data_IF_669114776032
#
_entry.id   IF_669114776032
#
_cell.length_a   1.000
_cell.length_b   1.000
_cell.length_c   1.000
_cell.angle_alpha   90.00
_cell.angle_beta   90.00
_cell.angle_gamma   90.00
#
_symmetry.space_group_name_H-M   'P 1'
#
loop_
_entity.id
_entity.type
_entity.pdbx_description
1 polymer ?
#
# COMPACT_ATOMS: atom_id res chain seq x y z
N UNK A 1 -33.82 37.07 -9.17
CA UNK A 1 -33.61 38.03 -9.08
C UNK A 1 -32.31 38.49 -9.02
N UNK A 2 -31.23 39.62 -9.91
CA UNK A 2 -30.22 39.84 -10.30
C UNK A 2 -29.36 40.37 -9.55
N UNK A 3 -28.45 39.85 -8.54
CA UNK A 3 -27.58 40.19 -7.39
C UNK A 3 -26.81 40.96 -8.22
N UNK A 4 -26.61 42.27 -7.71
CA UNK A 4 -25.91 43.50 -7.86
C UNK A 4 -24.16 43.10 -8.62
N UNK A 5 -24.23 42.69 -9.15
CA UNK A 5 -22.28 42.50 -9.69
C UNK A 5 -21.99 43.83 -9.51
N UNK A 6 -20.69 43.79 -8.79
CA UNK A 6 -19.47 45.11 -8.93
C UNK A 6 -19.45 45.67 -9.92
N UNK A 7 -19.55 47.14 -10.25
CA UNK A 7 -18.96 47.56 -11.59
C UNK A 7 -17.46 47.48 -11.54
N UNK A 8 -16.70 47.65 -12.92
CA UNK A 8 -14.96 47.69 -12.70
C UNK A 8 -15.00 48.74 -11.81
N UNK A 9 -14.92 50.02 -11.87
CA UNK A 9 -14.70 51.04 -10.86
C UNK A 9 -15.37 51.03 -9.29
N UNK A 10 -15.86 50.02 -9.29
CA UNK A 10 -16.61 50.01 -7.53
C UNK A 10 -15.63 49.06 -7.35
N UNK A 11 -14.65 48.35 -8.15
CA UNK A 11 -13.49 46.64 -7.83
C UNK A 11 -12.23 47.90 -7.73
N UNK A 12 -12.07 48.71 -7.67
CA UNK A 12 -10.99 49.71 -8.54
C UNK A 12 -10.69 49.80 -7.08
N UNK A 13 -12.05 50.32 -6.34
CA UNK A 13 -12.19 51.27 -4.85
C UNK A 13 -12.11 50.12 -3.57
N UNK A 14 -11.93 48.52 -3.94
CA UNK A 14 -11.86 47.82 -2.81
C UNK A 14 -11.01 48.19 -2.28
N UNK A 15 -10.67 48.06 -0.99
CA UNK A 15 -9.34 47.99 -0.11
C UNK A 15 -8.99 46.60 -0.15
N UNK A 16 -8.76 45.00 -0.99
CA UNK A 16 -8.10 44.27 -1.47
C UNK A 16 -6.96 44.17 -1.86
N UNK A 17 -6.33 43.01 -2.08
CA UNK A 17 -4.44 42.72 -3.06
C UNK A 17 -5.26 43.25 -4.58
N UNK A 18 -4.44 43.18 -5.50
CA UNK A 18 -4.78 43.31 -6.63
C UNK A 18 -4.57 41.76 -7.48
N UNK A 19 -4.36 40.62 -6.70
CA UNK A 19 -4.92 39.90 -7.78
C UNK A 19 -5.74 39.24 -7.54
N UNK A 20 -7.13 39.74 -5.74
CA UNK A 20 -8.43 39.56 -6.07
C UNK A 20 -9.04 40.40 -7.01
N UNK A 21 -8.82 41.49 -7.21
CA UNK A 21 -9.05 42.30 -7.97
C UNK A 21 -8.98 42.38 -9.77
N UNK A 22 -7.80 41.83 -9.93
CA UNK A 22 -7.99 41.01 -11.11
C UNK A 22 -8.83 40.35 -11.41
N UNK A 23 -9.18 38.87 -10.61
CA UNK A 23 -10.28 37.66 -10.26
C UNK A 23 -11.47 38.75 -10.92
N UNK A 24 -12.03 39.60 -9.45
CA UNK A 24 -13.02 40.13 -9.91
C UNK A 24 -13.77 40.97 -11.11
N UNK A 25 -12.40 41.53 -11.47
CA UNK A 25 -12.47 42.04 -13.32
C UNK A 25 -12.61 41.54 -14.11
N UNK A 26 -12.55 40.33 -14.17
CA UNK A 26 -12.00 39.25 -15.26
C UNK A 26 -13.73 38.68 -14.88
N UNK A 27 -14.20 38.16 -13.63
CA UNK A 27 -15.70 37.49 -13.28
C UNK A 27 -16.25 38.59 -14.18
N UNK A 28 -16.32 39.72 -13.84
CA UNK A 28 -17.17 40.89 -14.49
C UNK A 28 -17.70 40.78 -16.15
N UNK A 29 -16.09 40.67 -16.30
CA UNK A 29 -15.96 40.52 -18.17
C UNK A 29 -17.19 39.15 -18.36
N UNK A 30 -16.89 38.02 -17.99
CA UNK A 30 -17.82 36.88 -18.21
C UNK A 30 -18.83 36.59 -17.48
N UNK A 31 -19.49 37.70 -16.76
CA UNK A 31 -21.02 38.05 -16.06
C UNK A 31 -21.15 37.15 -14.84
N UNK A 32 -20.10 36.73 -14.21
CA UNK A 32 -19.54 35.74 -12.76
C UNK A 32 -19.79 36.75 -11.96
N UNK A 33 -20.81 36.32 -10.92
CA UNK A 33 -20.71 37.24 -9.61
C UNK A 33 -19.50 36.43 -8.15
N UNK A 34 -19.14 36.95 -8.17
CA UNK A 34 -17.72 36.23 -6.97
C UNK A 34 -17.60 37.18 -6.03
N UNK A 35 -18.72 38.05 -5.80
CA UNK A 35 -18.66 38.59 -4.39
C UNK A 35 -18.76 37.85 -3.18
N UNK A 36 -19.58 36.74 -3.12
CA UNK A 36 -20.14 35.72 -1.88
C UNK A 36 -18.73 35.34 -1.47
N UNK A 37 -17.88 34.94 -2.29
CA UNK A 37 -16.74 34.05 -1.96
C UNK A 37 -15.64 34.91 -1.51
N UNK A 38 -15.55 36.51 -2.09
CA UNK A 38 -14.65 37.32 -1.56
C UNK A 38 -15.34 37.86 -0.29
N UNK A 39 -16.51 38.03 0.07
CA UNK A 39 -17.09 37.58 1.54
C UNK A 39 -16.90 37.04 2.41
N UNK A 40 -16.62 35.85 1.87
CA UNK A 40 -15.97 34.52 2.79
C UNK A 40 -14.35 34.59 3.29
N UNK A 41 -14.14 35.58 3.00
CA UNK A 41 -12.40 35.77 2.94
C UNK A 41 -11.64 34.61 1.83
N UNK A 42 -11.89 34.85 0.71
CA UNK A 42 -11.45 33.30 -0.09
C UNK A 42 -9.77 34.46 -0.83
N UNK A 43 -9.25 33.41 -0.97
CA UNK A 43 -8.20 34.83 -1.47
C UNK A 43 -8.21 34.68 -3.05
N UNK A 44 -6.96 34.99 -4.03
CA UNK A 44 -7.45 35.57 -5.23
C UNK A 44 -7.13 34.07 -6.04
N UNK A 45 -6.22 33.26 -5.51
CA UNK A 45 -5.94 31.75 -5.91
C UNK A 45 -7.56 31.09 -6.15
N UNK A 46 -8.27 31.13 -4.92
CA UNK A 46 -9.28 30.54 -5.01
C UNK A 46 -10.36 31.11 -5.22
N UNK A 47 -10.47 32.41 -5.36
CA UNK A 47 -11.61 33.34 -6.43
C UNK A 47 -11.73 33.13 -7.80
N UNK A 48 -10.20 32.99 -8.44
CA UNK A 48 -9.45 32.29 -9.87
C UNK A 48 -10.19 30.76 -9.81
N UNK A 49 -10.01 29.37 -8.81
CA UNK A 49 -10.91 28.14 -9.30
C UNK A 49 -12.17 28.29 -8.86
N UNK A 50 -12.92 29.70 -8.47
CA UNK A 50 -14.02 29.28 -8.57
C UNK A 50 -14.36 30.01 -9.81
N UNK A 51 -14.24 31.29 -10.44
CA UNK A 51 -14.30 31.60 -11.46
C UNK A 51 -14.58 30.76 -12.67
N UNK A 52 -13.18 30.19 -12.67
CA UNK A 52 -12.76 29.19 -13.93
C UNK A 52 -13.93 27.86 -13.71
N UNK A 53 -14.58 27.68 -11.94
CA UNK A 53 -15.33 26.35 -12.11
C UNK A 53 -16.48 26.97 -13.18
N UNK A 54 -16.96 27.87 -12.56
CA UNK A 54 -18.63 28.56 -12.92
C UNK A 54 -18.31 28.96 -14.70
N UNK A 55 -17.50 29.62 -15.38
CA UNK A 55 -17.03 29.92 -16.80
C UNK A 55 -16.84 28.30 -17.46
N UNK A 56 -16.55 27.61 -16.81
CA UNK A 56 -16.37 26.07 -17.91
C UNK A 56 -18.38 25.27 -17.73
N UNK A 57 -18.59 25.90 -17.16
CA UNK A 57 -20.10 25.12 -16.81
C UNK A 57 -20.00 24.16 -15.99
N UNK A 58 -19.26 24.25 -14.74
CA UNK A 58 -19.43 23.46 -13.65
C UNK A 58 -21.09 23.78 -12.85
N UNK A 59 -21.66 22.43 -12.43
CA UNK A 59 -23.05 22.70 -11.95
C UNK A 59 -23.09 23.15 -11.00
N UNK A 60 -23.68 24.51 -10.65
CA UNK A 60 -23.54 25.26 -9.44
C UNK A 60 -23.69 24.65 -7.75
N UNK A 61 -24.92 23.71 -7.94
CA UNK A 61 -24.64 22.41 -7.04
C UNK A 61 -23.34 21.90 -6.37
N UNK A 62 -22.29 21.90 -6.89
CA UNK A 62 -21.08 21.23 -6.98
C UNK A 62 -20.24 22.63 -6.62
N UNK A 63 -20.20 23.91 -6.68
CA UNK A 63 -19.80 24.95 -6.35
C UNK A 63 -20.37 25.77 -5.59
N UNK A 64 -21.42 25.86 -4.94
CA UNK A 64 -21.90 26.03 -3.84
C UNK A 64 -22.14 25.46 -2.41
N UNK A 65 -20.96 24.11 -2.91
CA UNK A 65 -20.80 22.85 -1.75
C UNK A 65 -20.13 23.66 -0.64
N UNK A 66 -20.54 23.26 0.75
CA UNK A 66 -19.68 23.62 1.67
C UNK A 66 -18.32 22.98 1.89
N UNK A 67 -17.74 22.62 0.70
CA UNK A 67 -16.16 22.08 0.70
C UNK A 67 -15.32 23.31 0.36
N UNK A 68 -14.10 23.01 0.62
CA UNK A 68 -12.75 24.01 0.83
C UNK A 68 -12.84 24.08 -0.96
N UNK A 69 -12.15 24.97 -1.63
CA UNK A 69 -11.06 25.10 -2.56
C UNK A 69 -10.88 24.23 -3.51
N UNK A 70 -10.21 23.18 -2.83
CA UNK A 70 -9.15 22.28 -3.66
C UNK A 70 -10.08 21.43 -4.25
N UNK A 71 -11.33 21.08 -3.72
CA UNK A 71 -12.33 20.03 -4.44
C UNK A 71 -12.82 20.75 -5.14
N UNK A 72 -13.26 21.55 -5.37
CA UNK A 72 -13.84 21.90 -6.75
C UNK A 72 -12.74 22.85 -7.35
N UNK A 73 -11.38 23.03 -7.55
CA UNK A 73 -10.19 22.74 -7.72
C UNK A 73 -10.24 21.41 -9.60
N UNK A 74 -10.41 19.87 -8.03
CA UNK A 74 -10.68 18.85 -9.01
C UNK A 74 -11.33 18.43 -9.58
N UNK A 75 -12.68 18.85 -9.44
CA UNK A 75 -14.23 18.43 -10.18
C UNK A 75 -14.23 19.62 -11.66
N UNK A 76 -13.37 20.71 -11.39
CA UNK A 76 -13.75 21.62 -12.66
C UNK A 76 -12.09 20.96 -13.11
N UNK A 77 -11.28 20.30 -12.95
CA UNK A 77 -10.22 19.66 -13.58
C UNK A 77 -11.03 18.37 -14.45
N UNK A 78 -11.64 17.59 -13.32
CA UNK A 78 -12.49 16.57 -13.97
C UNK A 78 -13.49 16.84 -15.28
N UNK A 79 -14.04 18.04 -14.78
CA UNK A 79 -15.09 18.45 -15.65
C UNK A 79 -14.55 19.03 -17.39
N UNK A 80 -13.58 19.13 -17.22
CA UNK A 80 -12.49 19.81 -18.39
C UNK A 80 -12.12 18.52 -19.48
N UNK A 81 -11.91 17.66 -18.80
CA UNK A 81 -11.56 16.07 -18.97
C UNK A 81 -13.06 15.57 -19.97
N UNK A 82 -13.98 16.25 -19.64
CA UNK A 82 -15.31 15.50 -20.15
C UNK A 82 -16.20 14.50 -19.00
N UNK A 83 -15.22 14.63 -18.00
CA UNK A 83 -16.16 13.61 -17.16
C UNK A 83 -17.50 13.59 -16.71
N UNK A 84 -18.42 13.00 -16.38
CA UNK A 84 -19.88 13.22 -15.94
C UNK A 84 -19.50 13.17 -14.01
N UNK A 85 -20.26 14.18 -13.63
CA UNK A 85 -20.26 14.35 -12.30
C UNK A 85 -21.03 13.46 -11.45
N UNK A 86 -21.96 13.31 -12.02
CA UNK A 86 -23.10 12.19 -10.92
C UNK A 86 -22.46 11.44 -9.85
N UNK A 87 -21.37 11.20 -10.40
CA UNK A 87 -20.64 9.55 -8.95
C UNK A 87 -20.12 10.57 -7.88
N UNK A 88 -20.38 11.86 -7.89
CA UNK A 88 -19.76 12.46 -7.13
C UNK A 88 -20.95 13.11 -6.02
N UNK A 89 -22.32 12.75 -6.45
CA UNK A 89 -23.26 13.24 -5.43
C UNK A 89 -23.34 12.38 -4.63
N UNK A 90 -22.93 10.81 -4.95
CA UNK A 90 -22.57 10.00 -2.82
C UNK A 90 -21.66 10.51 -2.15
N UNK A 91 -20.99 11.25 -2.75
CA UNK A 91 -19.63 11.48 -1.60
C UNK A 91 -19.43 12.45 -1.27
N UNK A 92 -20.73 13.51 -1.49
CA UNK A 92 -20.94 15.21 -0.81
C UNK A 92 -21.89 15.05 0.31
N UNK A 93 -21.84 16.26 1.16
CA UNK A 93 -22.81 16.50 2.24
C UNK A 93 -24.36 16.53 1.81
N UNK A 94 -25.11 15.63 1.97
CA UNK A 94 -26.67 16.00 2.03
C UNK A 94 -27.22 16.49 2.82
N UNK A 95 -28.39 17.73 2.87
CA UNK A 95 -29.00 17.88 4.08
C UNK A 95 -29.79 17.01 4.63
N UNK A 96 -29.55 15.59 4.26
CA UNK A 96 -30.69 14.26 4.66
C UNK A 96 -29.52 13.64 5.70
N UNK A 97 -28.37 13.95 5.92
CA UNK A 97 -27.56 13.65 6.87
C UNK A 97 -26.75 12.42 6.36
N UNK A 98 -26.81 11.92 5.40
CA UNK A 98 -26.09 10.78 4.53
C UNK A 98 -24.60 10.78 4.63
N UNK A 99 -24.35 9.75 4.69
CA UNK A 99 -21.98 9.42 4.75
C UNK A 99 -21.66 10.19 3.58
N UNK A 100 -20.72 10.84 3.90
CA UNK A 100 -20.06 11.72 2.94
C UNK A 100 -18.61 11.62 3.19
N UNK A 101 -18.21 11.42 2.07
CA UNK A 101 -16.16 11.66 3.10
C UNK A 101 -15.79 12.84 3.14
N UNK A 102 -14.56 12.67 4.53
CA UNK A 102 -14.15 13.81 4.58
C UNK A 102 -13.41 14.62 3.68
N UNK A 103 -12.89 15.98 3.52
CA UNK A 103 -12.38 16.34 2.46
C UNK A 103 -11.10 16.20 2.02
N UNK A 104 -10.62 15.69 3.17
CA UNK A 104 -9.41 15.14 3.00
C UNK A 104 -8.95 14.18 1.97
N UNK A 105 -10.00 13.20 1.88
CA UNK A 105 -10.36 11.73 1.62
C UNK A 105 -10.89 11.87 -0.08
N UNK A 106 -12.01 13.16 -0.30
CA UNK A 106 -12.35 13.40 -1.27
C UNK A 106 -11.56 13.74 -2.35
N UNK A 107 -10.35 14.79 -1.62
CA UNK A 107 -9.45 15.62 -2.20
C UNK A 107 -8.46 13.85 -2.98
N UNK A 108 -8.08 13.29 -2.22
CA UNK A 108 -7.25 12.20 -2.80
C UNK A 108 -7.65 11.61 -3.52
N UNK A 109 -9.00 10.87 -3.51
CA UNK A 109 -9.80 10.49 -4.53
C UNK A 109 -9.77 10.65 -5.76
N UNK A 110 -10.33 12.13 -5.48
CA UNK A 110 -10.52 13.09 -6.98
C UNK A 110 -9.00 13.45 -7.71
N UNK A 111 -8.32 13.88 -7.03
CA UNK A 111 -6.85 13.75 -7.31
C UNK A 111 -6.52 12.48 -7.87
N UNK A 112 -6.88 11.19 -7.63
CA UNK A 112 -6.59 9.94 -8.20
C UNK A 112 -7.46 9.73 -9.43
N UNK A 113 -8.63 10.20 -9.55
CA UNK A 113 -9.78 9.84 -10.51
C UNK A 113 -8.96 10.49 -12.03
N UNK A 114 -8.66 11.84 -11.85
CA UNK A 114 -7.91 12.52 -13.08
C UNK A 114 -7.13 11.80 -13.89
N UNK A 115 -6.71 10.79 -13.22
CA UNK A 115 -5.50 9.90 -13.77
C UNK A 115 -5.64 8.10 -14.09
N UNK A 116 -6.47 7.90 -13.21
CA UNK A 116 -6.44 6.52 -12.65
C UNK A 116 -8.16 6.08 -12.38
N UNK A 117 -8.87 5.04 -13.11
CA UNK A 117 -10.06 4.87 -12.46
C UNK A 117 -10.21 4.41 -11.12
N UNK A 118 -11.04 5.16 -10.60
CA UNK A 118 -11.66 4.95 -9.13
C UNK A 118 -12.65 4.47 -9.51
N UNK A 119 -13.71 4.28 -9.83
CA UNK A 119 -15.38 3.66 -9.87
C UNK A 119 -15.11 2.15 -9.44
N UNK A 120 -14.27 1.91 -9.66
CA UNK A 120 -14.34 -0.21 -9.27
C UNK A 120 -14.39 -0.10 -7.58
N UNK A 121 -14.22 1.04 -6.44
CA UNK A 121 -13.94 0.77 -5.15
C UNK A 121 -14.85 2.28 -4.72
N UNK A 122 -15.60 1.92 -3.53
CA UNK A 122 -16.90 2.77 -3.14
C UNK A 122 -16.19 2.82 -1.71
N UNK A 123 -15.11 4.31 -2.12
CA UNK A 123 -14.56 4.77 -0.46
C UNK A 123 -15.35 5.33 0.18
N UNK A 124 -16.95 5.04 0.55
CA UNK A 124 -17.34 5.46 1.40
C UNK A 124 -17.24 3.97 2.55
N UNK A 125 -17.01 2.88 1.80
CA UNK A 125 -16.66 1.44 2.76
C UNK A 125 -15.03 1.25 3.12
N UNK A 126 -14.10 1.81 2.63
CA UNK A 126 -13.18 2.35 3.17
C UNK A 126 -12.92 3.26 4.19
N UNK A 127 -12.04 2.26 4.87
CA UNK A 127 -11.68 2.82 6.95
C UNK A 127 -10.54 4.28 5.76
N UNK A 128 -10.55 5.09 6.81
CA UNK A 128 -9.59 6.33 6.26
C UNK A 128 -8.54 5.78 6.33
N UNK A 129 -7.74 5.02 7.50
CA UNK A 129 -6.12 4.69 6.98
C UNK A 129 -5.98 4.43 5.91
N UNK A 130 -7.05 3.82 5.68
CA UNK A 130 -6.69 2.45 4.48
C UNK A 130 -6.65 3.51 2.73
N UNK A 131 -7.24 4.33 2.77
CA UNK A 131 -7.76 5.17 1.59
C UNK A 131 -6.00 5.50 0.67
N UNK A 132 -5.25 5.85 1.35
CA UNK A 132 -3.92 6.04 0.76
C UNK A 132 -2.78 4.35 -0.10
N UNK A 133 -3.31 3.84 0.54
CA UNK A 133 -3.22 2.40 0.29
C UNK A 133 -3.60 1.54 -1.08
N UNK A 134 -5.57 2.15 -0.98
CA UNK A 134 -6.05 1.96 -2.13
C UNK A 134 -5.60 2.88 -3.53
N UNK A 135 -5.46 4.17 -2.97
CA UNK A 135 -5.35 5.47 -3.91
C UNK A 135 -3.86 5.05 -4.70
N UNK A 136 -2.80 4.31 -3.97
CA UNK A 136 -1.55 3.91 -3.68
C UNK A 136 -1.50 3.05 -5.09
N UNK A 137 -2.78 1.69 -4.90
CA UNK A 137 -2.55 0.55 -5.61
C UNK A 137 -3.43 1.07 -7.13
N UNK A 138 -4.15 1.81 -6.83
CA UNK A 138 -5.22 2.41 -8.24
C UNK A 138 -3.93 3.07 -9.03
N UNK A 139 -2.73 3.95 -8.40
CA UNK A 139 -2.20 4.69 -9.20
C UNK A 139 -1.01 3.81 -9.80
N UNK A 140 -0.48 2.79 -9.24
CA UNK A 140 -0.40 1.67 -10.48
C UNK A 140 -0.66 0.92 -11.43
N UNK A 141 -2.40 1.50 -11.60
CA UNK A 141 -3.02 0.87 -12.25
C UNK A 141 -3.53 -0.78 -12.37
N UNK A 142 -3.48 -1.12 -10.77
CA UNK A 142 -4.03 -2.39 -10.39
C UNK A 142 -5.53 -2.74 -10.34
N UNK A 143 -5.92 -3.96 -10.62
CA UNK A 143 -7.31 -3.48 -10.46
C UNK A 143 -7.47 -4.18 -8.69
N UNK A 144 -8.02 -3.34 -7.81
CA UNK A 144 -7.87 -3.72 -6.37
C UNK A 144 -9.49 -4.35 -5.90
N UNK A 145 -10.38 -4.77 -7.14
CA UNK A 145 -11.51 -4.66 -7.11
C UNK A 145 -11.92 -6.23 -5.97
N UNK A 146 -11.39 -7.33 -6.00
CA UNK A 146 -10.90 -8.27 -4.72
C UNK A 146 -11.15 -7.53 -3.57
N UNK A 147 -10.29 -6.47 -3.46
CA UNK A 147 -10.07 -6.14 -1.71
C UNK A 147 -11.25 -5.34 -1.09
N UNK A 148 -11.81 -4.73 -1.97
CA UNK A 148 -13.48 -4.20 -1.67
C UNK A 148 -14.09 -4.70 -0.47
N UNK A 149 -14.52 -5.60 -0.96
CA UNK A 149 -15.35 -6.64 -0.26
C UNK A 149 -14.77 -6.98 1.37
N UNK A 150 -13.10 -7.20 1.32
CA UNK A 150 -12.57 -7.53 3.09
C UNK A 150 -11.95 -5.88 3.36
N UNK A 151 -11.70 -5.07 2.61
CA UNK A 151 -11.34 -3.70 2.69
C UNK A 151 -11.24 -3.32 4.12
N UNK A 152 -12.70 -3.34 4.76
CA UNK A 152 -12.98 -3.07 6.25
C UNK A 152 -12.42 -3.85 7.55
N UNK A 153 -12.05 -5.32 7.26
CA UNK A 153 -11.11 -6.14 8.03
C UNK A 153 -9.92 -6.00 7.88
N UNK A 154 -9.16 -5.21 6.70
CA UNK A 154 -7.67 -5.31 6.53
C UNK A 154 -7.49 -4.46 7.48
N UNK A 155 -6.00 -4.82 7.78
CA UNK A 155 -4.73 -3.39 8.34
C UNK A 155 -3.94 -3.08 7.43
N UNK A 156 -3.36 -1.90 7.44
CA UNK A 156 -2.59 -1.38 6.64
C UNK A 156 -1.32 -2.13 5.81
N UNK A 157 -0.52 -2.83 7.03
CA UNK A 157 0.48 -4.02 6.35
C UNK A 157 -0.24 -5.34 5.71
N UNK A 158 -1.47 -5.51 5.62
CA UNK A 158 -1.52 -6.78 5.04
C UNK A 158 -2.69 -6.05 3.99
N UNK A 159 -2.79 -5.08 3.86
CA UNK A 159 -3.05 -3.87 2.63
C UNK A 159 -1.64 -4.00 1.29
N UNK A 160 -1.02 -3.30 2.36
CA UNK A 160 0.09 -3.24 0.99
C UNK A 160 0.77 -4.65 0.53
N UNK A 161 0.70 -5.63 1.64
CA UNK A 161 1.24 -7.05 1.40
C UNK A 161 -0.04 -7.41 0.15
N UNK A 162 -1.37 -7.18 0.15
CA UNK A 162 -2.22 -7.64 -0.92
C UNK A 162 -2.01 -6.95 -2.03
N UNK A 163 -1.75 -5.88 -2.12
CA UNK A 163 -1.24 -4.53 -3.48
C UNK A 163 -0.56 -5.21 -3.92
N UNK A 164 1.03 -5.75 -3.09
CA UNK A 164 2.00 -5.96 -3.53
C UNK A 164 1.89 -7.33 -4.25
N UNK A 165 1.19 -8.41 -3.87
CA UNK A 165 0.80 -9.73 -4.47
C UNK A 165 0.47 -9.34 -5.84
N UNK A 166 -1.13 -8.30 -5.58
CA UNK A 166 -1.63 -8.63 -7.04
C UNK A 166 -0.48 -7.51 -8.22
N UNK A 167 0.71 -6.81 -7.49
CA UNK A 167 0.88 -6.15 -8.87
C UNK A 167 2.23 -7.47 -9.40
N UNK A 168 2.47 -8.33 -8.37
CA UNK A 168 3.36 -9.52 -8.80
C UNK A 168 2.62 -10.36 -9.71
N UNK A 169 1.19 -10.62 -9.84
CA UNK A 169 0.09 -11.17 -10.40
C UNK A 169 -0.19 -12.39 -10.03
N UNK A 170 0.23 -12.06 -8.26
CA UNK A 170 -0.45 -13.65 -7.58
C UNK A 170 -1.86 -13.59 -6.89
N UNK A 171 -2.54 -14.87 -7.10
CA UNK A 171 -3.96 -14.21 -6.58
C UNK A 171 -3.84 -14.42 -5.04
N UNK A 172 -4.53 -13.03 -4.80
CA UNK A 172 -4.92 -12.87 -3.27
C UNK A 172 -6.17 -13.60 -2.68
N UNK A 173 -6.96 -13.87 -3.35
CA UNK A 173 -8.05 -14.85 -2.95
C UNK A 173 -7.99 -15.93 -1.97
N UNK A 174 -6.67 -16.95 -1.57
CA UNK A 174 -6.05 -17.47 -0.74
C UNK A 174 -5.77 -16.69 0.48
N UNK A 175 -5.77 -15.60 0.73
CA UNK A 175 -5.57 -14.94 1.76
C UNK A 175 -6.94 -14.02 2.04
N UNK A 176 -7.58 -13.70 1.49
CA UNK A 176 -8.92 -13.12 1.60
C UNK A 176 -10.19 -14.16 2.54
N UNK A 177 -9.87 -15.46 1.85
CA UNK A 177 -10.78 -16.61 2.35
C UNK A 177 -10.53 -17.34 3.24
N UNK A 178 -9.39 -16.89 3.89
CA UNK A 178 -8.53 -17.43 4.84
C UNK A 178 -7.82 -19.06 4.80
N UNK A 179 -7.56 -19.19 3.48
CA UNK A 179 -6.93 -20.32 3.24
C UNK A 179 -5.11 -20.71 3.39
N UNK A 180 -4.95 -18.96 3.47
CA UNK A 180 -3.72 -18.78 4.78
C UNK A 180 -4.18 -18.17 5.57
N UNK A 181 -3.47 -18.38 6.94
CA UNK A 181 -3.53 -18.77 8.27
C UNK A 181 -2.88 -17.13 8.62
N UNK A 182 -3.32 -16.58 9.67
CA UNK A 182 -2.71 -15.47 10.49
C UNK A 182 -1.23 -15.30 10.84
N UNK A 183 -0.96 -16.54 11.35
CA UNK A 183 -0.04 -16.56 11.70
C UNK A 183 1.33 -16.88 10.41
N UNK A 184 0.96 -17.64 8.94
CA UNK A 184 1.69 -17.61 8.22
C UNK A 184 1.56 -15.98 7.51
N UNK A 185 0.96 -15.10 7.41
CA UNK A 185 0.56 -14.04 6.85
C UNK A 185 1.59 -12.78 7.66
N UNK A 186 1.68 -13.03 9.62
CA UNK A 186 2.46 -13.05 10.52
C UNK A 186 4.02 -13.03 9.52
N UNK A 187 4.22 -14.03 9.88
CA UNK A 187 5.85 -14.84 9.15
C UNK A 187 5.94 -14.27 7.93
N UNK A 188 4.77 -14.17 6.72
CA UNK A 188 5.51 -13.57 5.56
C UNK A 188 5.94 -11.69 5.82
N UNK A 189 5.07 -11.67 7.04
CA UNK A 189 5.41 -10.30 6.95
C UNK A 189 6.74 -9.70 7.54
N UNK A 190 7.01 -10.28 8.80
CA UNK A 190 8.29 -10.28 8.82
C UNK A 190 9.53 -10.71 8.32
N UNK A 191 9.18 -11.23 7.40
CA UNK A 191 10.01 -11.59 6.54
C UNK A 191 10.52 -10.41 5.28
N UNK A 192 9.76 -9.43 5.38
CA UNK A 192 9.96 -7.98 4.23
C UNK A 192 11.43 -7.90 4.30
N UNK A 193 12.28 -7.69 5.19
CA UNK A 193 13.91 -7.19 5.47
C UNK A 193 14.83 -8.11 4.65
N UNK A 194 13.95 -9.50 4.28
CA UNK A 194 15.11 -10.37 3.68
C UNK A 194 14.82 -10.35 2.67
N UNK A 195 13.59 -10.54 1.96
CA UNK A 195 13.11 -11.31 0.93
C UNK A 195 11.67 -10.76 0.71
N UNK A 196 11.16 -10.07 -0.46
CA UNK A 196 10.29 -9.37 -1.14
C UNK A 196 9.18 -10.61 -0.96
N UNK A 197 7.99 -10.26 -0.52
CA UNK A 197 6.75 -11.42 -0.14
C UNK A 197 6.23 -12.04 -1.59
N UNK A 198 6.28 -11.00 -2.81
CA UNK A 198 5.87 -12.19 -3.82
C UNK A 198 7.29 -12.95 -4.46
N UNK A 199 8.15 -12.64 -4.18
CA UNK A 199 9.46 -14.09 -4.42
C UNK A 199 9.28 -14.95 -3.46
N UNK A 200 9.18 -14.63 -2.15
CA UNK A 200 8.86 -15.48 -1.00
C UNK A 200 8.04 -16.79 -1.41
N UNK A 201 6.51 -16.48 -1.62
CA UNK A 201 5.32 -16.85 -1.88
C UNK A 201 5.49 -17.88 -3.07
N UNK A 202 6.39 -17.20 -4.68
CA UNK A 202 6.33 -17.86 -5.17
C UNK A 202 7.50 -18.90 -5.93
N UNK A 203 8.26 -19.08 -4.90
CA UNK A 203 9.71 -19.43 -5.16
C UNK A 203 10.32 -20.70 -4.31
N UNK A 204 9.71 -20.30 -2.79
CA UNK A 204 9.96 -20.78 -1.66
C UNK A 204 8.81 -21.49 -0.78
N UNK A 205 7.61 -20.74 -0.45
CA UNK A 205 6.11 -21.09 0.56
C UNK A 205 4.82 -21.51 -0.66
N UNK A 206 4.04 -21.94 0.40
CA UNK A 206 3.01 -22.46 -0.18
C UNK A 206 1.92 -21.95 1.09
N UNK A 207 0.57 -21.97 1.17
CA UNK A 207 -0.44 -22.32 2.18
C UNK A 207 -0.21 -23.72 2.73
N UNK A 208 0.27 -24.47 2.14
CA UNK A 208 0.85 -25.49 3.39
C UNK A 208 1.80 -25.10 4.17
N UNK A 209 2.48 -24.28 4.14
CA UNK A 209 3.43 -24.43 5.24
C UNK A 209 3.54 -23.34 6.54
N UNK A 210 3.31 -24.47 7.47
CA UNK A 210 3.05 -23.64 9.14
C UNK A 210 4.04 -21.91 9.24
N UNK A 211 3.99 -21.54 10.19
CA UNK A 211 3.96 -20.20 10.21
C UNK A 211 5.96 -20.21 10.61
N UNK A 212 5.79 -21.39 11.72
CA UNK A 212 7.32 -21.30 11.76
C UNK A 212 8.06 -21.88 10.87
N UNK A 213 7.55 -23.04 9.56
CA UNK A 213 8.36 -23.42 8.66
C UNK A 213 8.52 -22.24 8.06
N UNK A 214 7.64 -21.46 7.80
CA UNK A 214 7.62 -20.16 6.98
C UNK A 214 9.24 -19.18 7.40
N UNK A 215 9.11 -19.18 8.22
CA UNK A 215 10.36 -18.13 9.41
C UNK A 215 11.89 -19.12 9.32
N UNK A 216 11.56 -20.49 9.06
CA UNK A 216 13.05 -21.40 9.30
C UNK A 216 13.25 -21.38 7.47
N UNK A 217 12.54 -21.02 6.64
CA UNK A 217 12.56 -20.75 4.88
C UNK A 217 13.21 -19.55 5.11
N UNK A 218 13.03 -18.08 5.31
CA UNK A 218 13.44 -17.47 5.72
C UNK A 218 14.81 -17.02 6.15
N UNK A 219 14.78 -17.35 7.48
CA UNK A 219 16.12 -17.85 8.07
C UNK A 219 17.57 -19.22 7.15
N UNK A 220 16.67 -19.96 6.51
CA UNK A 220 17.86 -20.51 5.35
C UNK A 220 17.98 -19.45 4.36
N UNK A 221 16.77 -18.71 4.01
CA UNK A 221 17.25 -17.74 2.64
C UNK A 221 18.36 -16.87 3.30
N UNK A 222 18.05 -16.21 4.22
CA UNK A 222 20.08 -15.42 4.84
C UNK A 222 20.90 -16.08 5.17
N UNK A 223 20.79 -17.39 5.43
CA UNK A 223 22.18 -18.17 5.67
C UNK A 223 22.61 -18.46 4.12
N UNK A 224 21.72 -18.29 3.32
CA UNK A 224 22.42 -18.48 1.94
C UNK A 224 21.81 -20.06 0.93
N UNK A 225 20.41 -20.86 1.72
CA UNK A 225 20.29 -21.85 1.09
C UNK A 225 18.67 -22.35 1.55
N UNK A 226 17.60 -21.11 1.30
CA UNK A 226 16.01 -21.11 0.89
C UNK A 226 15.51 -22.54 0.53
N UNK A 227 16.05 -22.95 -0.81
CA UNK A 227 15.74 -24.10 -1.52
C UNK A 227 15.90 -25.01 -0.66
N UNK A 228 17.26 -25.77 0.01
CA UNK A 228 17.28 -26.66 0.47
C UNK A 228 15.80 -26.64 1.49
N UNK A 229 15.78 -25.55 2.47
CA UNK A 229 14.62 -25.61 3.66
C UNK A 229 13.43 -25.82 3.12
N UNK A 230 12.98 -25.11 1.63
CA UNK A 230 11.80 -25.12 1.44
C UNK A 230 11.21 -26.15 0.48
N UNK A 231 11.65 -27.57 0.58
CA UNK A 231 11.83 -28.36 -0.37
C UNK A 231 10.04 -29.27 -0.09
N UNK A 232 9.14 -29.40 -1.64
CA UNK A 232 8.28 -29.98 -1.08
C UNK A 232 8.01 -31.58 -1.88
N UNK A 233 6.63 -32.15 -1.61
CA UNK A 233 6.35 -32.90 -2.41
C UNK A 233 6.31 -33.06 -3.51
N UNK A 234 5.30 -33.86 -4.04
CA UNK A 234 4.57 -33.58 -6.03
C UNK A 234 3.28 -32.67 -4.86
N UNK A 235 2.57 -33.09 -3.98
CA UNK A 235 1.58 -32.59 -3.41
C UNK A 235 1.64 -30.90 -2.87
N UNK A 236 2.64 -30.28 -3.12
CA UNK A 236 3.93 -29.45 -2.52
C UNK A 236 3.25 -28.95 -0.92
N UNK A 237 3.38 -30.17 -0.42
CA UNK A 237 3.22 -29.81 0.94
C UNK A 237 5.04 -30.15 1.73
N UNK A 238 5.28 -29.32 2.59
CA UNK A 238 6.88 -29.00 3.40
C UNK A 238 7.20 -30.45 3.42
N UNK A 239 8.61 -31.06 2.88
CA UNK A 239 9.04 -32.29 3.23
C UNK A 239 9.52 -32.01 4.41
N UNK A 240 10.09 -31.18 5.19
CA UNK A 240 10.88 -31.56 6.20
C UNK A 240 9.93 -30.48 7.66
N UNK A 241 9.01 -31.08 8.63
CA UNK A 241 8.99 -30.65 9.60
C UNK A 241 9.73 -29.01 10.34
N UNK A 242 8.74 -28.02 11.18
CA UNK A 242 9.55 -26.89 11.70
C UNK A 242 11.04 -27.48 11.93
N UNK A 243 10.80 -28.58 13.00
CA UNK A 243 12.04 -28.88 13.90
C UNK A 243 13.18 -29.45 13.08
N UNK A 244 12.43 -30.94 11.94
CA UNK A 244 13.98 -30.18 10.93
C UNK A 244 14.52 -29.43 10.45
N UNK A 245 13.84 -28.68 9.91
CA UNK A 245 14.23 -27.23 9.00
C UNK A 245 15.03 -26.52 10.21
N UNK A 246 14.76 -26.36 11.22
CA UNK A 246 15.48 -26.08 12.56
C UNK A 246 17.29 -26.30 12.29
N UNK A 247 16.77 -27.39 12.26
CA UNK A 247 18.47 -28.57 12.88
C UNK A 247 19.07 -27.90 11.18
N UNK A 248 18.50 -28.08 9.85
CA UNK A 248 19.05 -27.99 8.36
C UNK A 248 19.60 -25.93 8.72
N UNK A 249 18.67 -25.28 8.92
CA UNK A 249 19.18 -24.07 9.05
C UNK A 249 20.12 -23.55 9.54
N UNK A 250 19.84 -24.26 10.83
CA UNK A 250 21.19 -24.06 11.82
C UNK A 250 22.73 -24.70 11.13
N UNK A 251 22.45 -25.86 10.78
CA UNK A 251 23.96 -26.38 9.94
C UNK A 251 24.30 -25.34 8.99
N UNK A 252 23.32 -24.89 8.16
CA UNK A 252 23.55 -24.17 6.79
C UNK A 252 24.13 -22.77 7.92
N UNK A 253 23.79 -22.23 8.97
CA UNK A 253 24.00 -21.16 9.19
C UNK A 253 26.17 -20.87 9.64
N UNK A 254 26.31 -22.24 10.37
CA UNK A 254 27.79 -22.78 10.52
C UNK A 254 28.23 -23.46 8.89
N UNK A 255 28.03 -23.72 8.27
CA UNK A 255 28.57 -23.61 7.22
C UNK A 255 28.77 -25.34 7.57
N UNK A 256 27.96 -25.94 7.44
CA UNK A 256 28.27 -27.47 7.83
C UNK A 256 27.84 -28.25 6.55
N UNK A 257 28.12 -29.78 6.60
CA UNK A 257 27.71 -30.44 5.45
C UNK A 257 26.59 -30.94 5.53
N UNK A 258 25.40 -29.78 5.14
CA UNK A 258 23.79 -30.09 5.63
C UNK A 258 23.56 -31.46 4.90
N UNK A 259 23.57 -31.46 3.79
CA UNK A 259 23.64 -33.35 2.82
C UNK A 259 23.42 -33.98 3.60
N UNK A 260 24.76 -34.24 4.33
CA UNK A 260 24.55 -35.71 5.30
C UNK A 260 23.55 -36.27 6.15
N UNK A 261 22.51 -35.31 6.16
CA UNK A 261 21.80 -35.45 7.45
C UNK A 261 20.67 -34.59 7.11
N UNK A 262 20.43 -33.88 5.72
CA UNK A 262 19.43 -33.43 5.24
C UNK A 262 17.99 -34.02 4.82
N UNK A 263 17.42 -34.67 5.38
CA UNK A 263 16.92 -36.36 5.19
C UNK A 263 15.28 -36.33 5.59
N UNK A 264 14.39 -36.00 4.86
CA UNK A 264 13.06 -35.96 5.39
C UNK A 264 12.67 -37.60 6.35
N UNK A 265 13.26 -38.51 6.21
CA UNK A 265 13.05 -39.78 6.78
C UNK A 265 13.43 -40.01 8.32
N UNK A 266 14.33 -38.89 8.38
CA UNK A 266 15.12 -38.82 9.41
C UNK A 266 14.35 -37.72 10.49
N UNK A 267 14.47 -38.03 11.74
CA UNK A 267 14.15 -37.24 12.94
C UNK A 267 14.58 -35.99 13.62
N UNK A 268 14.06 -35.00 13.75
CA UNK A 268 14.91 -33.62 13.93
C UNK A 268 15.94 -34.19 15.55
N UNK A 269 15.58 -35.30 15.57
CA UNK A 269 16.81 -35.61 16.98
C UNK A 269 18.25 -36.32 16.22
N UNK A 270 17.91 -37.14 15.04
CA UNK A 270 18.82 -37.78 14.61
C UNK A 270 19.60 -37.01 14.24
N UNK A 271 18.70 -35.81 13.20
CA UNK A 271 19.19 -34.52 12.45
C UNK A 271 20.13 -33.87 13.62
N UNK A 272 19.93 -33.68 15.07
CA UNK A 272 21.09 -32.99 15.46
C UNK A 272 21.73 -33.65 16.19
N UNK A 273 21.55 -34.58 15.93
CA UNK A 273 22.90 -35.40 16.59
C UNK A 273 24.05 -35.43 15.63
N UNK A 274 23.79 -35.74 14.28
CA UNK A 274 25.07 -35.50 13.52
C UNK A 274 25.08 -34.18 13.20
N UNK A 275 24.54 -33.47 13.58
CA UNK A 275 25.11 -31.80 13.12
C UNK A 275 25.74 -31.47 14.09
N UNK A 276 25.86 -31.51 15.78
CA UNK A 276 26.68 -31.70 16.97
C UNK A 276 27.64 -32.56 16.59
N UNK A 277 28.00 -33.57 15.93
CA UNK A 277 28.96 -33.81 15.51
C UNK A 277 29.94 -33.78 14.58
N UNK A 278 29.49 -32.97 13.60
CA UNK A 278 29.90 -32.22 12.38
C UNK A 278 30.34 -30.89 13.15
N UNK A 279 29.83 -30.07 14.11
CA UNK A 279 30.26 -29.33 14.38
C UNK A 279 31.29 -29.22 15.26
N UNK A 280 31.28 -30.31 16.27
CA UNK A 280 32.62 -30.97 16.83
C UNK A 280 33.81 -31.20 15.82
N UNK A 281 33.75 -31.86 14.96
CA UNK A 281 34.89 -32.00 14.05
C UNK A 281 35.45 -30.95 13.17
N UNK A 282 34.71 -30.00 13.13
CA UNK A 282 34.59 -28.73 12.67
C UNK A 282 35.68 -28.13 13.77
N UNK A 283 35.26 -28.17 15.11
CA UNK A 283 36.03 -27.22 15.93
C UNK A 283 37.51 -27.75 16.22
N UNK A 284 37.66 -29.09 16.40
CA UNK A 284 38.49 -29.81 16.40
C UNK A 284 39.63 -29.34 15.25
N UNK A 285 39.04 -29.59 13.83
CA UNK A 285 39.85 -29.08 12.49
C UNK A 285 40.58 -27.57 12.92
N UNK A 286 39.32 -27.06 13.13
CA UNK A 286 39.69 -25.62 13.62
C UNK A 286 41.07 -25.37 14.42
N UNK A 287 40.95 -26.16 15.49
CA UNK A 287 41.89 -25.80 16.79
C UNK A 287 43.26 -26.56 15.98
N UNK A 288 43.30 -27.78 15.18
CA UNK A 288 44.25 -27.90 14.79
C UNK A 288 45.18 -26.69 13.87
N UNK A 289 44.46 -25.67 13.20
CA UNK A 289 44.77 -24.48 12.36
C UNK A 289 45.10 -23.68 13.37
N UNK A 290 44.52 -23.25 15.04
CA UNK A 290 44.45 -22.22 15.78
C UNK A 290 46.12 -22.06 16.50
N UNK A 291 47.20 -22.62 15.95
CA UNK A 291 48.68 -22.19 15.66
C UNK A 291 48.65 -20.42 15.19
N UNK A 292 47.32 -20.23 14.76
CA UNK A 292 47.90 -18.62 13.89
C UNK A 292 46.09 -18.34 14.02
N UNK A 293 45.38 -17.45 14.51
CA UNK A 293 44.65 -16.71 14.86
C UNK A 293 43.28 -16.83 15.30
N UNK A 294 42.81 -15.90 16.05
CA UNK A 294 41.45 -15.82 17.17
C UNK A 294 40.34 -15.93 16.55
N UNK A 295 38.97 -16.91 17.67
CA UNK A 295 37.89 -16.52 17.35
C UNK A 295 37.02 -15.90 16.50
N UNK A 296 37.02 -17.44 15.14
CA UNK A 296 36.00 -17.04 13.93
C UNK A 296 34.73 -16.74 15.48
N UNK A 297 34.13 -15.20 14.13
CA UNK A 297 32.69 -14.93 14.65
C UNK A 297 31.92 -15.37 13.37
N UNK A 298 30.37 -15.70 13.52
CA UNK A 298 29.63 -16.09 12.64
C UNK A 298 30.16 -15.22 11.09
N UNK A 299 29.82 -15.42 9.99
CA UNK A 299 29.52 -14.61 8.62
C UNK A 299 28.65 -13.47 8.72
N UNK A 300 29.03 -12.08 8.84
CA UNK A 300 28.56 -10.90 8.79
C UNK A 300 28.22 -10.71 7.28
N UNK A 301 27.45 -11.62 6.58
CA UNK A 301 27.49 -10.65 5.26
C UNK A 301 26.54 -9.24 5.27
N UNK A 302 27.37 -8.75 4.96
CA UNK A 302 26.71 -7.12 4.58
C UNK A 302 25.56 -7.42 3.47
N UNK A 303 24.32 -6.99 3.68
CA UNK A 303 23.28 -6.52 3.14
C UNK A 303 23.65 -5.07 2.49
N UNK A 304 24.11 -4.76 0.85
CA UNK A 304 24.43 -4.01 0.28
C UNK A 304 22.40 -3.28 0.08
#
# INVERSE_FOLDING_TARGET
>A
MSRPTLTFFEIDKLDIDELSKDELRLAFFHNIDLIYYLNKGKTAEQLREYRIAIQSGVDEDFINLHVGWEVIRYIRMLHNQGYKLDFLRKYMKSPKGKPALEEDTLVKVLKCHLTHNTSSIDFLNVKRDLVDGFIYGLSKGYDLTPLVRVGMKLDEDILYLLINLIGSHIDVRPFINKTWTAEQIEAILRAKPVINPPSLIQNYINNKFTGGQIEEVVKGIRFGDGKLVSKKDEDGNPIYNEYQMYEIVEGIRFGLRTEEYSNPNMSDFEMRQIREQLMSQKDLHGHNNRGRLRANKPKKIFVK
#
